data_IF_651887147072
#
_entry.id   IF_651887147072
#
_cell.length_a   1.000
_cell.length_b   1.000
_cell.length_c   1.000
_cell.angle_alpha   90.00
_cell.angle_beta   90.00
_cell.angle_gamma   90.00
#
_symmetry.space_group_name_H-M   'P 1'
#
loop_
_entity.id
_entity.type
_entity.pdbx_description
1 polymer ?
#
# COMPACT_ATOMS: atom_id res chain seq x y z
N UNK A 1 22.09 -6.94 -7.46
CA UNK A 1 22.19 -6.13 -7.29
C UNK A 1 21.55 -5.17 -5.87
N UNK A 2 22.76 -4.76 -4.57
CA UNK A 2 23.16 -4.67 -3.87
C UNK A 2 21.98 -5.17 -2.34
N UNK A 3 22.83 -5.82 -1.87
CA UNK A 3 22.87 -6.86 -0.47
C UNK A 3 23.02 -5.07 0.80
N UNK A 4 22.30 -4.42 0.67
CA UNK A 4 21.81 -3.43 2.06
C UNK A 4 21.10 -3.04 2.27
N UNK A 5 20.58 -4.16 3.72
CA UNK A 5 20.19 -3.66 4.76
C UNK A 5 20.86 -2.44 5.54
N UNK A 6 20.81 -1.06 4.89
CA UNK A 6 21.71 0.12 5.06
C UNK A 6 21.05 0.42 7.05
N UNK A 7 22.40 1.19 7.28
CA UNK A 7 22.07 1.74 8.87
C UNK A 7 20.80 2.30 9.07
N UNK A 8 19.93 2.54 8.05
CA UNK A 8 18.87 3.56 7.54
C UNK A 8 17.69 2.60 7.04
N UNK A 9 17.95 1.27 6.91
CA UNK A 9 16.89 0.07 7.12
C UNK A 9 16.58 0.10 5.19
N UNK A 10 15.86 -0.80 4.73
CA UNK A 10 15.83 -1.17 3.50
C UNK A 10 15.75 -0.08 2.04
N UNK A 11 16.50 0.10 1.10
CA UNK A 11 16.49 0.88 0.28
C UNK A 11 15.48 0.70 -0.83
N UNK A 12 14.43 1.24 -0.70
CA UNK A 12 13.25 0.73 -2.41
C UNK A 12 13.78 1.67 -3.07
N UNK A 13 13.96 1.04 -4.30
CA UNK A 13 13.36 1.34 -5.81
C UNK A 13 12.29 2.46 -5.72
N UNK A 14 12.52 3.81 -6.27
CA UNK A 14 10.94 4.40 -6.92
C UNK A 14 9.72 3.52 -7.28
N UNK A 15 8.81 3.77 -6.27
CA UNK A 15 7.39 2.98 -6.92
C UNK A 15 6.22 4.33 -7.35
N UNK A 16 5.35 3.57 -8.14
CA UNK A 16 4.34 4.47 -9.11
C UNK A 16 3.24 2.97 -7.93
N UNK A 17 2.43 3.36 -7.66
CA UNK A 17 1.22 2.61 -7.59
C UNK A 17 -0.24 3.44 -7.74
N UNK A 18 -0.82 2.89 -8.75
CA UNK A 18 -2.13 3.87 -9.52
C UNK A 18 -2.97 2.06 -9.48
N UNK A 19 -3.89 3.17 -9.45
CA UNK A 19 -5.98 2.31 -9.37
C UNK A 19 -6.89 3.06 -8.85
N UNK A 20 -7.92 2.32 -9.21
CA UNK A 20 -9.38 3.05 -8.63
C UNK A 20 -8.96 2.07 -7.19
N UNK A 21 -8.92 2.65 -5.95
CA UNK A 21 -8.94 1.69 -4.53
C UNK A 21 -10.53 1.94 -3.98
N UNK A 22 -11.43 2.58 -4.58
CA UNK A 22 -12.55 2.53 -4.03
C UNK A 22 -12.80 3.21 -2.62
N UNK A 23 -11.59 4.59 -2.70
CA UNK A 23 -11.86 5.30 -1.11
C UNK A 23 -11.51 6.18 -1.66
N UNK A 24 -12.53 7.08 -0.72
CA UNK A 24 -12.45 8.96 -0.81
C UNK A 24 -11.16 9.22 -0.37
N UNK A 25 -10.57 10.49 -0.75
CA UNK A 25 -9.68 11.42 -0.30
C UNK A 25 -9.96 11.07 1.04
N UNK A 26 -8.56 11.68 1.92
CA UNK A 26 -8.78 11.90 3.42
C UNK A 26 -9.20 10.82 4.31
N UNK A 27 -9.64 9.89 3.74
CA UNK A 27 -10.11 8.52 5.07
C UNK A 27 -9.52 7.89 5.27
N UNK A 28 -9.77 7.00 6.38
CA UNK A 28 -8.72 6.05 7.04
C UNK A 28 -7.67 5.86 6.17
N UNK A 29 -7.72 4.99 5.28
CA UNK A 29 -6.98 4.12 4.26
C UNK A 29 -6.07 5.14 3.52
N UNK A 30 -6.68 6.48 2.94
CA UNK A 30 -5.72 7.26 2.46
C UNK A 30 -4.71 7.79 3.21
N UNK A 31 -5.49 8.19 4.73
CA UNK A 31 -4.10 8.63 5.76
C UNK A 31 -2.81 7.43 5.70
N UNK A 32 -3.47 5.97 5.93
CA UNK A 32 -2.66 5.31 6.03
C UNK A 32 -1.82 4.69 4.94
N UNK A 33 -2.20 4.94 3.48
CA UNK A 33 -1.18 5.01 2.58
C UNK A 33 -0.28 6.29 2.11
N UNK A 34 -0.74 7.90 2.92
CA UNK A 34 0.19 8.78 3.11
C UNK A 34 1.21 8.72 3.48
N UNK A 35 0.76 8.39 5.07
CA UNK A 35 0.98 8.59 6.34
C UNK A 35 2.16 7.36 6.84
N UNK A 36 1.89 6.80 6.03
CA UNK A 36 2.63 5.57 6.34
C UNK A 36 2.59 4.57 7.88
N UNK A 37 1.29 5.08 8.32
CA UNK A 37 0.95 4.65 9.86
C UNK A 37 -0.17 4.98 10.00
N UNK A 38 -0.99 3.77 10.63
CA UNK A 38 -2.40 4.39 11.39
C UNK A 38 -2.55 3.24 12.46
N UNK A 39 -3.48 3.72 13.36
CA UNK A 39 -3.92 2.79 14.46
C UNK A 39 -5.46 2.42 14.08
N UNK A 40 -6.10 1.60 14.22
CA UNK A 40 -7.30 1.11 14.18
C UNK A 40 -8.05 0.36 14.77
N UNK A 41 -7.29 0.09 15.67
CA UNK A 41 -7.56 -0.63 17.20
C UNK A 41 -8.98 0.80 17.73
N UNK A 42 -10.14 0.14 18.05
CA UNK A 42 -11.00 0.95 18.85
C UNK A 42 -11.66 2.02 17.43
N UNK A 43 -11.58 1.86 16.54
CA UNK A 43 -12.29 2.68 15.04
C UNK A 43 -13.26 1.84 14.77
N UNK A 44 -14.04 2.55 13.87
CA UNK A 44 -15.36 1.35 13.42
C UNK A 44 -14.40 1.17 11.77
N UNK A 45 -15.41 0.65 11.10
CA UNK A 45 -14.76 -0.30 9.87
C UNK A 45 -14.75 0.92 9.14
N UNK A 46 -14.85 2.03 9.09
CA UNK A 46 -14.59 2.91 7.93
C UNK A 46 -13.46 3.40 8.59
N UNK A 47 -12.40 3.30 9.48
CA UNK A 47 -11.05 3.50 9.86
C UNK A 47 -11.72 5.44 10.62
N UNK A 48 -12.91 5.55 11.01
CA UNK A 48 -13.51 6.75 11.80
C UNK A 48 -13.41 6.32 13.17
N UNK A 49 -13.61 7.59 14.29
CA UNK A 49 -13.84 7.45 15.37
C UNK A 49 -15.31 6.27 15.33
N UNK A 50 -15.99 5.84 16.20
CA UNK A 50 -17.17 4.90 16.26
C UNK A 50 -17.26 4.34 17.73
N UNK A 51 -18.29 4.94 18.83
CA UNK A 51 -18.43 4.29 19.78
C UNK A 51 -19.52 2.71 19.47
N UNK A 52 -19.47 2.29 18.90
CA UNK A 52 -20.45 1.13 17.72
C UNK A 52 -19.46 -0.09 17.58
N UNK A 53 -19.56 -1.55 17.31
CA UNK A 53 -18.96 -1.98 16.92
C UNK A 53 -17.19 -2.32 16.68
N UNK A 54 -16.23 -1.71 17.18
CA UNK A 54 -15.19 -1.41 17.25
C UNK A 54 -14.46 -2.68 16.55
N UNK A 55 -13.06 -1.95 15.79
CA UNK A 55 -12.25 -3.03 15.34
C UNK A 55 -11.56 -3.24 16.53
N UNK A 56 -10.93 -4.69 16.49
CA UNK A 56 -10.16 -5.08 17.43
C UNK A 56 -9.02 -5.22 16.91
N UNK A 57 -7.60 -5.54 17.81
CA UNK A 57 -6.38 -5.55 17.29
C UNK A 57 -6.15 -6.51 16.03
N UNK A 58 -6.97 -7.41 15.37
CA UNK A 58 -6.70 -8.32 14.49
C UNK A 58 -7.61 -8.11 13.38
N UNK A 59 -7.10 -7.13 12.28
CA UNK A 59 -7.44 -6.74 11.50
C UNK A 59 -7.03 -7.54 10.17
N UNK A 60 -5.66 -7.78 10.40
CA UNK A 60 -4.90 -9.32 9.07
C UNK A 60 -4.54 -10.15 10.15
N UNK A 61 -4.99 -11.56 9.56
CA UNK A 61 -4.91 -12.72 9.89
C UNK A 61 -3.74 -13.09 9.85
N UNK A 62 -3.28 -13.73 11.27
CA UNK A 62 -1.77 -14.40 11.25
C UNK A 62 -1.84 -15.52 10.03
N UNK A 63 -2.72 -16.40 9.48
CA UNK A 63 -2.41 -16.99 8.97
C UNK A 63 -1.75 -16.75 7.42
N UNK A 64 -2.54 -15.26 7.12
CA UNK A 64 -1.57 -14.64 5.92
C UNK A 64 0.00 -14.40 6.32
N UNK A 65 0.71 -14.31 6.73
CA UNK A 65 1.78 -14.58 7.37
C UNK A 65 2.44 -12.41 6.69
N UNK A 66 1.24 -11.66 6.91
CA UNK A 66 1.60 -10.43 6.79
C UNK A 66 1.72 -9.67 8.39
N UNK A 67 2.66 -8.47 8.29
CA UNK A 67 2.99 -8.62 9.85
C UNK A 67 2.30 -7.14 9.64
N UNK A 68 2.56 -6.42 10.82
CA UNK A 68 2.00 -5.16 11.34
C UNK A 68 2.63 -4.49 10.19
N UNK A 69 3.93 -4.00 9.70
CA UNK A 69 4.66 -3.27 8.89
C UNK A 69 4.49 -3.74 7.34
N UNK A 70 3.27 -4.24 7.00
CA UNK A 70 2.61 -4.59 5.57
C UNK A 70 4.26 -5.78 5.28
N UNK A 71 4.74 -6.01 5.32
CA UNK A 71 5.46 -7.04 4.93
C UNK A 71 5.15 -9.14 4.94
N UNK A 72 5.18 -9.56 3.60
CA UNK A 72 5.37 -10.81 4.23
C UNK A 72 6.32 -11.61 4.74
N UNK A 73 6.17 -12.49 5.98
CA UNK A 73 7.29 -12.59 7.32
C UNK A 73 8.16 -13.52 6.48
N UNK A 74 7.75 -14.34 6.05
CA UNK A 74 9.03 -15.27 4.55
C UNK A 74 9.77 -14.17 4.56
N UNK A 75 9.72 -13.30 4.00
CA UNK A 75 10.82 -12.22 2.74
C UNK A 75 11.22 -11.30 3.83
N UNK A 76 10.62 -10.81 5.14
CA UNK A 76 11.28 -10.21 5.54
C UNK A 76 12.30 -11.25 7.03
N UNK A 77 11.75 -12.18 7.13
CA UNK A 77 12.68 -13.19 7.84
C UNK A 77 14.23 -13.24 6.74
N UNK A 78 14.01 -13.91 5.53
CA UNK A 78 14.61 -13.95 4.94
C UNK A 78 16.43 -13.41 4.54
N UNK A 79 15.30 -11.53 4.44
CA UNK A 79 15.70 -10.66 4.16
C UNK A 79 17.03 -9.91 5.48
N UNK A 80 16.39 -10.11 6.43
CA UNK A 80 17.15 -10.27 8.04
C UNK A 80 18.05 -11.15 8.52
N UNK A 81 17.72 -11.78 8.09
CA UNK A 81 18.77 -13.21 8.34
C UNK A 81 20.01 -13.62 6.96
N UNK A 82 19.67 -12.66 6.45
CA UNK A 82 21.19 -12.86 5.46
C UNK A 82 20.87 -14.35 4.30
N UNK A 83 19.37 -14.59 4.38
CA UNK A 83 19.34 -15.82 3.48
C UNK A 83 18.71 -15.95 2.23
N UNK A 84 18.95 -14.95 1.71
CA UNK A 84 17.91 -14.48 0.55
C UNK A 84 19.08 -14.48 -0.61
N UNK A 85 18.52 -14.99 -1.90
CA UNK A 85 19.26 -15.12 -2.95
C UNK A 85 18.75 -14.02 -3.41
N UNK A 86 19.39 -13.72 -4.80
CA UNK A 86 19.05 -12.45 -5.30
C UNK A 86 17.55 -12.75 -6.26
N UNK A 87 16.41 -13.72 -6.15
CA UNK A 87 15.35 -14.20 -6.79
C UNK A 87 14.27 -13.54 -5.98
N UNK A 88 13.27 -13.73 -6.79
CA UNK A 88 12.29 -13.47 -5.82
C UNK A 88 11.85 -14.35 -4.92
N UNK A 89 11.07 -13.64 -3.92
CA UNK A 89 11.16 -14.35 -2.71
C UNK A 89 9.53 -14.78 -2.32
N UNK A 90 8.75 -14.59 -3.13
CA UNK A 90 7.02 -14.61 -3.03
C UNK A 90 6.98 -15.52 -3.89
N UNK A 91 6.12 -16.39 -3.99
CA UNK A 91 5.89 -17.65 -4.51
C UNK A 91 4.31 -17.67 -4.87
N UNK A 92 3.54 -17.50 -5.94
CA UNK A 92 1.85 -17.77 -5.80
C UNK A 92 2.27 -19.14 -5.85
N UNK A 93 1.33 -19.76 -5.27
CA UNK A 93 1.19 -21.28 -5.16
C UNK A 93 0.14 -22.06 -6.71
N UNK A 94 0.00 -21.10 -7.18
CA UNK A 94 -0.54 -21.61 -9.04
C UNK A 94 -0.10 -22.19 -9.27
N UNK A 95 1.67 -21.88 -9.80
CA UNK A 95 2.03 -22.80 -9.80
C UNK A 95 2.71 -24.55 -9.53
N UNK A 96 1.41 -25.22 -9.58
CA UNK A 96 1.91 -26.51 -9.00
C UNK A 96 2.29 -27.08 -10.72
N UNK A 97 3.82 -26.98 -10.89
CA UNK A 97 4.71 -27.87 -11.76
C UNK A 97 5.46 -28.64 -10.79
N UNK A 98 5.33 -29.81 -10.97
CA UNK A 98 6.24 -30.60 -10.32
C UNK A 98 7.83 -30.91 -10.97
N UNK A 99 8.55 -29.65 -10.66
CA UNK A 99 9.73 -30.24 -10.28
C UNK A 99 9.90 -30.41 -8.95
N UNK A 100 10.82 -31.60 -9.05
CA UNK A 100 12.06 -32.19 -7.79
C UNK A 100 12.83 -30.84 -7.57
N UNK A 101 12.41 -30.03 -7.21
CA UNK A 101 13.64 -28.87 -6.39
C UNK A 101 12.99 -28.59 -5.21
N UNK A 102 13.97 -29.34 -4.42
CA UNK A 102 13.39 -29.32 -2.65
C UNK A 102 12.65 -28.01 -2.59
N UNK A 103 11.20 -28.65 -2.58
CA UNK A 103 9.83 -27.11 -2.12
C UNK A 103 11.28 -26.45 -0.90
N UNK A 104 11.30 -25.21 -1.62
CA UNK A 104 11.55 -24.41 -0.14
C UNK A 104 10.43 -24.36 0.76
N UNK A 105 10.71 -25.34 1.51
CA UNK A 105 9.33 -25.88 2.34
C UNK A 105 8.56 -25.23 2.63
N UNK A 106 7.62 -25.58 3.14
CA UNK A 106 6.14 -25.47 4.09
C UNK A 106 6.92 -24.68 5.08
N UNK A 107 7.87 -23.57 5.13
CA UNK A 107 8.16 -23.08 6.61
C UNK A 107 6.79 -22.19 6.72
N UNK A 108 5.89 -22.97 7.51
CA UNK A 108 4.86 -21.93 8.52
C UNK A 108 6.11 -21.86 9.52
N UNK A 109 6.40 -20.90 10.02
CA UNK A 109 7.82 -20.29 10.95
C UNK A 109 6.69 -20.50 12.19
N UNK A 110 7.11 -21.86 12.92
CA UNK A 110 6.60 -22.21 13.40
C UNK A 110 7.12 -21.13 15.01
N UNK A 111 7.25 -20.11 15.15
CA UNK A 111 7.80 -18.46 15.64
C UNK A 111 6.24 -17.90 15.46
N UNK A 112 5.36 -17.69 14.58
CA UNK A 112 4.07 -17.54 14.57
C UNK A 112 2.93 -18.25 14.84
N UNK A 113 1.74 -18.08 15.58
CA UNK A 113 0.77 -18.50 15.94
C UNK A 113 -0.07 -18.05 15.04
N UNK A 114 -0.86 -18.83 13.98
CA UNK A 114 -1.48 -18.29 12.87
C UNK A 114 -2.39 -18.46 13.27
N UNK A 115 -3.10 -19.10 14.36
CA UNK A 115 -4.82 -19.39 14.92
C UNK A 115 -4.28 -18.37 15.91
N UNK A 116 -4.13 -17.74 16.40
CA UNK A 116 -4.34 -16.54 17.36
C UNK A 116 -4.15 -15.41 16.66
N UNK A 117 -5.75 -14.55 17.33
CA UNK A 117 -5.89 -13.13 17.32
C UNK A 117 -4.85 -12.24 17.78
N UNK A 118 -4.21 -12.51 19.02
CA UNK A 118 -3.78 -12.05 19.73
C UNK A 118 -2.30 -10.91 19.75
N UNK A 119 -2.30 -10.14 20.24
CA UNK A 119 -1.11 -9.29 19.86
C UNK A 119 0.76 -10.54 20.22
N UNK A 120 0.89 -10.73 18.86
CA UNK A 120 2.70 -11.13 18.69
C UNK A 120 3.69 -10.40 18.25
N UNK A 121 4.48 -10.65 19.02
CA UNK A 121 6.21 -10.04 18.70
C UNK A 121 7.37 -10.69 18.42
N UNK A 122 7.18 -11.26 17.71
CA UNK A 122 8.23 -12.11 16.65
C UNK A 122 9.73 -11.78 16.52
N UNK A 123 10.70 -11.97 17.07
CA UNK A 123 12.17 -11.92 17.15
C UNK A 123 12.87 -12.84 16.09
N UNK A 124 13.62 -11.63 15.04
CA UNK A 124 14.10 -12.31 13.94
C UNK A 124 15.32 -12.34 13.96
N UNK A 125 15.81 -11.32 14.25
CA UNK A 125 17.51 -11.36 14.68
C UNK A 125 17.30 -10.35 15.88
N UNK A 126 18.96 -10.40 16.40
CA UNK A 126 19.17 -9.13 17.68
C UNK A 126 18.55 -7.88 17.03
N UNK A 127 17.97 -7.24 17.95
CA UNK A 127 17.31 -5.73 18.01
C UNK A 127 16.04 -5.61 16.78
N UNK A 128 15.47 -7.03 15.51
CA UNK A 128 15.09 -7.08 14.93
C UNK A 128 13.69 -7.72 15.24
N UNK A 129 12.57 -7.30 15.06
CA UNK A 129 11.16 -8.16 15.40
C UNK A 129 10.38 -7.84 14.17
N UNK A 130 9.38 -8.51 13.86
CA UNK A 130 7.97 -8.44 13.55
C UNK A 130 7.02 -8.37 14.15
N UNK A 131 5.47 -7.42 14.14
CA UNK A 131 4.57 -7.72 15.08
C UNK A 131 3.33 -8.18 14.30
N UNK A 132 2.55 -9.06 14.86
CA UNK A 132 0.79 -9.37 14.28
C UNK A 132 0.33 -8.68 15.18
N UNK A 133 -1.15 -8.19 15.07
CA UNK A 133 -2.25 -7.97 15.80
C UNK A 133 -2.16 -6.82 16.56
N UNK A 134 -1.02 -6.38 16.38
CA UNK A 134 -1.06 -4.76 17.36
C UNK A 134 -2.14 -3.76 17.40
N UNK A 135 -3.02 -3.56 16.63
CA UNK A 135 -4.09 -2.81 16.61
C UNK A 135 -3.26 -1.16 15.52
N UNK A 136 -2.50 -1.35 14.89
CA UNK A 136 -1.51 -0.84 14.19
C UNK A 136 -1.27 -1.43 13.00
N UNK A 137 -1.45 -0.64 12.00
CA UNK A 137 -0.54 -0.87 10.67
C UNK A 137 0.36 0.16 10.30
N UNK A 138 1.71 -0.22 9.68
CA UNK A 138 2.65 0.74 9.22
C UNK A 138 3.03 0.36 8.02
N UNK A 139 3.90 1.29 7.36
CA UNK A 139 5.03 0.68 5.75
C UNK A 139 5.89 1.98 5.63
N UNK A 140 6.94 1.41 5.16
CA UNK A 140 8.09 2.24 5.41
C UNK A 140 7.95 3.19 4.16
N UNK A 141 7.56 3.20 3.26
CA UNK A 141 7.31 4.06 1.56
C UNK A 141 7.17 5.64 2.22
N UNK A 142 7.30 6.65 1.74
CA UNK A 142 7.16 8.53 1.69
C UNK A 142 6.55 8.36 0.69
N UNK A 143 5.13 7.51 1.08
CA UNK A 143 4.60 8.18 -0.49
C UNK A 143 3.41 9.47 -0.42
N UNK A 144 3.63 9.60 -1.95
CA UNK A 144 2.79 10.83 -2.41
C UNK A 144 2.00 10.31 -3.22
N UNK A 145 0.56 11.33 -2.71
CA UNK A 145 -0.51 11.63 -4.56
C UNK A 145 0.19 12.51 -5.05
N UNK A 146 -0.07 12.13 -6.44
CA UNK A 146 0.05 13.28 -7.58
C UNK A 146 -0.93 14.15 -7.64
N UNK A 147 -2.27 13.82 -7.06
CA UNK A 147 -3.53 15.12 -6.93
C UNK A 147 -3.39 15.63 -5.58
N UNK A 148 -4.01 16.72 -5.37
CA UNK A 148 -4.12 17.04 -4.36
C UNK A 148 -5.72 17.09 -3.94
N UNK A 149 -6.34 16.26 -4.90
CA UNK A 149 -8.04 16.30 -4.28
C UNK A 149 -9.16 17.24 -4.40
N UNK A 150 -8.08 18.58 -4.48
CA UNK A 150 -8.96 20.07 -4.50
C UNK A 150 -8.42 21.15 -5.69
N UNK A 151 -8.89 21.90 -6.20
CA UNK A 151 -7.95 22.77 -6.77
C UNK A 151 -7.71 24.03 -6.30
N UNK A 152 -7.08 24.91 -6.84
CA UNK A 152 -6.47 26.27 -6.13
C UNK A 152 -7.54 27.03 -5.12
N UNK A 153 -8.65 26.77 -5.67
CA UNK A 153 -10.04 27.79 -5.07
C UNK A 153 -10.55 26.92 -3.97
N UNK A 154 -10.20 25.41 -3.52
CA UNK A 154 -10.58 24.51 -2.16
C UNK A 154 -11.77 23.51 -3.20
N UNK A 155 -12.07 23.16 -4.44
CA UNK A 155 -13.41 22.55 -5.31
C UNK A 155 -12.92 21.11 -5.03
N UNK A 156 -13.64 20.03 -5.33
CA UNK A 156 -13.04 19.11 -4.63
C UNK A 156 -12.90 18.36 -6.47
N UNK A 157 -12.10 17.64 -6.49
CA UNK A 157 -11.70 16.69 -8.13
C UNK A 157 -12.64 15.73 -8.08
N UNK A 158 -12.82 15.01 -9.18
CA UNK A 158 -13.93 13.76 -9.37
C UNK A 158 -12.63 13.16 -10.47
N UNK A 159 -13.17 11.75 -10.44
CA UNK A 159 -12.51 10.81 -11.13
C UNK A 159 -13.99 10.04 -11.30
N UNK A 160 -14.68 9.81 -11.01
CA UNK A 160 -15.36 9.07 -11.76
C UNK A 160 -17.40 9.64 -10.90
N UNK A 161 -18.41 9.04 -11.05
CA UNK A 161 -19.73 9.39 -10.97
C UNK A 161 -20.15 8.13 -10.54
N UNK A 162 -20.40 8.13 -9.14
CA UNK A 162 -21.27 6.69 -8.47
C UNK A 162 -22.17 7.53 -7.78
N UNK A 163 -23.30 7.49 -7.96
CA UNK A 163 -24.40 8.21 -7.70
C UNK A 163 -23.99 9.62 -7.27
N UNK A 164 -22.62 10.39 -7.08
CA UNK A 164 -22.46 11.51 -7.01
C UNK A 164 -20.94 11.20 -8.18
N UNK A 165 -20.42 12.32 -8.14
CA UNK A 165 -19.44 12.99 -8.55
C UNK A 165 -18.05 12.94 -7.26
N UNK A 166 -17.38 11.74 -7.42
CA UNK A 166 -16.34 11.39 -6.48
C UNK A 166 -14.79 11.20 -7.15
N UNK A 167 -14.08 10.86 -6.31
CA UNK A 167 -12.56 10.34 -6.28
C UNK A 167 -12.44 9.25 -5.83
N UNK A 168 -11.79 8.09 -6.77
CA UNK A 168 -11.70 6.73 -6.31
C UNK A 168 -10.52 6.35 -6.86
N UNK A 169 -9.98 7.29 -7.77
CA UNK A 169 -8.91 6.78 -8.51
C UNK A 169 -7.44 7.59 -8.09
N UNK A 170 -5.96 6.88 -7.50
CA UNK A 170 -5.22 7.65 -7.38
C UNK A 170 -3.54 7.08 -8.09
N UNK A 171 -3.21 8.03 -8.47
CA UNK A 171 -1.19 8.16 -8.66
C UNK A 171 -0.96 8.47 -7.39
N UNK A 172 -0.31 7.28 -7.05
CA UNK A 172 0.70 7.65 -5.51
C UNK A 172 2.14 7.26 -6.22
N UNK A 173 3.35 7.98 -5.68
CA UNK A 173 4.94 7.65 -6.03
C UNK A 173 5.50 8.04 -5.00
N UNK A 174 6.59 7.03 -5.08
CA UNK A 174 7.76 7.57 -3.84
C UNK A 174 9.09 7.99 -4.61
N UNK A 175 9.91 8.63 -3.89
CA UNK A 175 11.31 8.98 -4.52
C UNK A 175 11.35 9.52 -6.19
N UNK A 176 10.82 10.17 -6.68
CA UNK A 176 10.83 10.87 -7.82
C UNK A 176 10.18 11.79 -7.89
N UNK A 177 10.66 12.93 -8.59
CA UNK A 177 10.13 13.93 -8.78
C UNK A 177 8.73 14.48 -9.65
N UNK A 178 7.36 14.72 -9.18
CA UNK A 178 6.15 14.71 -9.93
C UNK A 178 6.77 16.40 -11.10
N UNK A 179 6.57 15.93 -12.26
CA UNK A 179 6.80 17.35 -13.11
C UNK A 179 5.81 17.84 -13.95
N UNK A 180 4.97 16.98 -14.21
CA UNK A 180 3.59 17.61 -14.42
C UNK A 180 2.33 16.36 -14.51
N UNK A 181 0.92 16.76 -14.00
CA UNK A 181 0.14 16.09 -14.48
C UNK A 181 -1.71 16.37 -15.09
N UNK A 182 -1.88 15.36 -15.52
CA UNK A 182 -3.28 15.76 -16.10
C UNK A 182 -3.80 16.31 -15.32
N UNK A 183 -4.91 17.89 -15.59
CA UNK A 183 -5.71 18.42 -14.92
C UNK A 183 -7.00 17.33 -14.57
N UNK A 184 -7.31 17.20 -13.36
CA UNK A 184 -8.70 16.34 -13.14
C UNK A 184 -9.88 17.47 -13.13
N UNK A 185 -10.98 17.16 -14.08
CA UNK A 185 -12.59 18.48 -13.82
C UNK A 185 -12.36 18.63 -12.14
N UNK A 186 -13.48 19.17 -11.33
CA UNK A 186 -13.89 19.47 -10.45
C UNK A 186 -15.20 18.87 -9.96
N UNK A 187 -15.72 18.87 -8.87
CA UNK A 187 -17.16 18.21 -9.10
C UNK A 187 -18.30 19.02 -9.42
N UNK A 188 -17.66 20.42 -9.74
CA UNK A 188 -18.73 21.46 -9.97
C UNK A 188 -18.55 21.50 -11.64
N UNK A 189 -17.58 21.32 -12.32
CA UNK A 189 -17.48 21.31 -14.05
C UNK A 189 -18.35 20.16 -14.40
N UNK A 190 -17.69 19.04 -13.70
CA UNK A 190 -18.45 17.10 -13.86
C UNK A 190 -19.81 17.87 -14.01
N UNK A 191 -20.77 18.28 -13.76
CA UNK A 191 -22.16 18.54 -13.15
C UNK A 191 -22.91 19.39 -14.81
N UNK A 192 -21.71 19.98 -15.06
CA UNK A 192 -22.13 21.14 -16.42
C UNK A 192 -22.06 19.63 -18.01
N UNK A 193 -21.62 18.53 -17.32
CA UNK A 193 -21.31 17.93 -18.40
C UNK A 193 -22.29 16.34 -18.35
N UNK A 194 -22.75 16.13 -19.35
CA UNK A 194 -23.54 14.75 -19.84
C UNK A 194 -22.72 13.36 -18.76
N UNK A 195 -23.51 12.60 -18.36
CA UNK A 195 -22.90 11.50 -17.27
C UNK A 195 -21.69 11.02 -18.16
N UNK A 196 -20.98 9.91 -17.30
CA UNK A 196 -20.02 9.01 -18.06
C UNK A 196 -21.45 7.99 -17.37
N UNK A 197 -20.64 6.67 -18.53
CA UNK A 197 -20.34 6.87 -20.18
C UNK A 197 -20.95 7.32 -20.86
N UNK A 198 -20.55 7.96 -22.07
CA UNK A 198 -21.18 8.59 -23.34
C UNK A 198 -20.51 8.45 -24.15
N UNK A 199 -21.39 9.04 -25.35
CA UNK A 199 -21.06 8.65 -26.93
C UNK A 199 -19.28 9.54 -27.03
N UNK A 200 -18.54 10.41 -25.88
CA UNK A 200 -17.24 10.87 -26.23
C UNK A 200 -15.88 9.96 -25.30
N UNK A 201 -16.96 9.81 -23.71
CA UNK A 201 -16.24 8.77 -22.94
C UNK A 201 -16.68 7.32 -22.72
N UNK A 202 -16.00 6.65 -23.14
CA UNK A 202 -16.61 5.69 -22.83
C UNK A 202 -16.12 4.07 -21.60
N UNK A 203 -16.02 5.19 -20.61
CA UNK A 203 -15.42 4.84 -19.19
C UNK A 203 -16.13 5.31 -18.41
N UNK A 204 -16.76 4.85 -17.17
CA UNK A 204 -17.52 5.62 -16.09
C UNK A 204 -16.57 6.37 -15.28
N UNK A 205 -15.35 6.22 -15.79
CA UNK A 205 -14.16 6.73 -14.98
C UNK A 205 -13.38 7.83 -15.65
N UNK A 206 -12.66 8.61 -15.72
CA UNK A 206 -11.95 9.69 -15.96
C UNK A 206 -10.52 9.06 -15.70
N UNK A 207 -9.66 9.69 -17.12
CA UNK A 207 -8.34 8.83 -16.89
C UNK A 207 -7.48 10.17 -16.08
N UNK A 208 -6.08 9.47 -15.60
CA UNK A 208 -5.29 10.00 -14.56
C UNK A 208 -4.07 10.49 -15.31
N UNK A 209 -3.43 11.40 -15.45
CA UNK A 209 -2.13 11.19 -15.75
C UNK A 209 -0.60 12.09 -15.18
N UNK A 210 0.31 11.55 -14.99
CA UNK A 210 1.38 12.30 -14.59
C UNK A 210 2.55 12.20 -15.33
N UNK A 211 3.61 13.28 -15.28
CA UNK A 211 5.09 12.90 -15.90
C UNK A 211 5.94 13.06 -14.50
N UNK A 212 6.91 11.79 -15.03
CA UNK A 212 7.66 11.49 -13.83
C UNK A 212 8.81 11.32 -14.24
N UNK A 213 10.04 12.50 -13.21
CA UNK A 213 11.73 12.60 -13.54
C UNK A 213 12.26 11.73 -13.12
N UNK A 214 12.84 10.22 -13.16
CA UNK A 214 13.89 10.01 -12.42
C UNK A 214 15.32 10.78 -12.01
N UNK A 215 15.45 10.92 -11.12
CA UNK A 215 16.86 11.46 -10.73
C UNK A 215 18.18 10.25 -10.46
N UNK A 216 19.11 10.02 -11.68
CA UNK A 216 20.12 9.41 -11.60
C UNK A 216 20.75 9.46 -10.09
N UNK A 217 20.62 8.29 -9.31
CA UNK A 217 21.59 8.35 -8.39
C UNK A 217 22.89 8.12 -8.59
N UNK A 218 23.87 8.92 -8.29
CA UNK A 218 25.48 8.58 -9.02
C UNK A 218 25.56 7.47 -7.53
N UNK A 219 26.43 6.56 -8.32
CA UNK A 219 27.20 5.19 -7.44
C UNK A 219 28.03 6.17 -6.85
N UNK A 220 28.45 6.46 -5.34
CA UNK A 220 29.56 6.46 -4.74
C UNK A 220 30.79 4.74 -5.50
N UNK A 221 31.77 5.34 -6.00
CA UNK A 221 32.37 3.92 -6.07
C UNK A 221 33.32 3.76 -4.96
#
# INVERSE_FOLDING_TARGET
MSRFITRDGPNYHPIIVCGDFNLQPFTGVYQFIVDGNFQYLGKGRKLEESGFRRLSNSLIPSSLLITDNCQHFNVLTRRLRGSGDEQTMLYSKEETREENRESPGSIIPKEVDIESSDYQKITITEGQYATFSSGALTHPFKIKSVYAHSNCSGEAEATTHQDQWITVDYIFYTDIELLDRYRLPTVAECKEFPAIPNFVVGSDHLCLGATFKLKRKRSVR
#
